data_IF_491110461907
#
_entry.id   IF_491110461907
#
_cell.length_a   1.000
_cell.length_b   1.000
_cell.length_c   1.000
_cell.angle_alpha   90.00
_cell.angle_beta   90.00
_cell.angle_gamma   90.00
#
_symmetry.space_group_name_H-M   'P 1'
#
loop_
_entity.id
_entity.type
_entity.pdbx_description
1 polymer ?
#
# COMPACT_ATOMS: atom_id res chain seq x y z
N UNK A 1 -56.71 -2.74 16.03
CA UNK A 1 -56.82 -3.79 16.45
C UNK A 1 -57.09 -4.99 15.92
N UNK A 2 -56.36 -6.50 16.01
CA UNK A 2 -55.73 -6.89 16.83
C UNK A 2 -54.28 -6.71 17.25
N UNK A 3 -53.61 -6.12 17.76
CA UNK A 3 -52.56 -6.33 19.10
C UNK A 3 -52.10 -7.83 18.87
N UNK A 4 -51.16 -8.15 18.66
CA UNK A 4 -50.01 -9.11 18.89
C UNK A 4 -48.57 -8.76 19.56
N UNK A 5 -48.10 -9.38 20.42
CA UNK A 5 -47.73 -8.59 22.15
C UNK A 5 -46.05 -9.02 21.39
N UNK A 6 -45.97 -8.03 22.25
CA UNK A 6 -44.16 -7.74 22.58
C UNK A 6 -43.52 -8.47 23.32
N UNK A 7 -42.26 -8.94 22.96
CA UNK A 7 -41.06 -9.47 23.71
C UNK A 7 -41.25 -11.24 25.01
N UNK A 8 -40.01 -11.63 25.33
CA UNK A 8 -39.04 -10.86 25.60
C UNK A 8 -37.74 -11.77 25.09
N UNK A 9 -36.64 -10.66 25.59
CA UNK A 9 -35.37 -11.12 25.42
C UNK A 9 -34.76 -11.88 25.75
N UNK A 10 -33.88 -13.03 25.43
CA UNK A 10 -32.84 -14.11 26.26
C UNK A 10 -31.85 -13.41 26.37
N UNK A 11 -31.61 -13.63 27.31
CA UNK A 11 -30.18 -13.22 28.39
C UNK A 11 -29.29 -14.15 27.72
N UNK A 12 -28.08 -13.52 27.08
CA UNK A 12 -26.54 -14.58 27.64
C UNK A 12 -25.69 -13.37 28.29
N UNK A 13 -25.90 -13.64 29.41
CA UNK A 13 -24.41 -13.44 30.40
C UNK A 13 -22.92 -12.75 30.40
N UNK A 14 -23.06 -11.83 31.00
CA UNK A 14 -21.77 -11.21 31.30
C UNK A 14 -21.10 -12.10 31.49
N UNK A 15 -19.60 -12.24 30.96
CA UNK A 15 -18.38 -12.47 32.12
C UNK A 15 -17.49 -11.41 32.07
N UNK A 16 -17.24 -10.75 32.63
CA UNK A 16 -15.61 -10.16 32.86
C UNK A 16 -14.76 -10.92 33.67
N UNK A 17 -13.92 -10.76 32.91
CA UNK A 17 -12.29 -11.36 33.57
C UNK A 17 -11.34 -10.21 33.10
N UNK A 18 -11.06 -9.27 33.80
CA UNK A 18 -10.00 -8.83 34.11
C UNK A 18 -8.60 -9.43 33.79
N UNK A 19 -8.22 -8.40 33.52
CA UNK A 19 -6.42 -8.32 33.13
C UNK A 19 -5.38 -9.27 33.46
N UNK A 20 -4.18 -9.48 32.68
CA UNK A 20 -2.86 -9.11 32.57
C UNK A 20 -2.48 -10.23 33.30
N UNK A 21 -1.00 -10.84 33.52
CA UNK A 21 -0.04 -10.30 32.72
C UNK A 21 1.16 -11.68 31.54
N UNK A 22 1.76 -11.06 30.54
CA UNK A 22 3.21 -11.92 30.18
C UNK A 22 3.87 -12.80 30.82
N UNK A 23 3.91 -14.11 30.74
CA UNK A 23 5.00 -15.24 30.89
C UNK A 23 5.47 -15.81 29.65
N UNK A 24 6.01 -15.14 28.89
CA UNK A 24 7.50 -15.55 28.59
C UNK A 24 8.44 -15.88 28.81
N UNK A 25 8.92 -17.13 29.39
CA UNK A 25 9.75 -17.48 29.60
C UNK A 25 11.33 -17.50 28.67
N UNK A 26 11.82 -16.41 28.63
CA UNK A 26 13.13 -15.79 28.00
C UNK A 26 13.99 -16.78 28.38
N UNK A 27 14.40 -18.04 27.74
CA UNK A 27 15.56 -18.97 28.11
C UNK A 27 16.41 -18.27 27.90
N UNK A 28 18.03 -18.04 28.39
CA UNK A 28 19.31 -17.06 28.14
C UNK A 28 19.46 -17.93 26.93
N UNK A 29 20.08 -17.29 25.96
CA UNK A 29 20.96 -17.81 24.84
C UNK A 29 22.95 -17.56 25.75
N UNK A 30 23.01 -18.84 25.81
CA UNK A 30 24.31 -19.37 26.24
C UNK A 30 25.52 -18.54 25.63
N UNK A 31 26.31 -17.35 26.49
CA UNK A 31 26.93 -16.39 25.59
C UNK A 31 28.52 -17.60 24.70
N UNK A 32 28.65 -17.20 23.68
CA UNK A 32 29.96 -17.98 23.61
C UNK A 32 30.94 -16.76 23.90
N UNK A 33 31.72 -17.94 24.55
CA UNK A 33 32.91 -17.21 24.87
C UNK A 33 33.95 -16.29 23.98
N UNK A 34 34.63 -15.55 24.40
CA UNK A 34 35.60 -14.27 24.01
C UNK A 34 36.81 -15.04 23.54
N UNK A 35 36.77 -15.54 22.20
CA UNK A 35 37.79 -15.91 21.49
C UNK A 35 38.08 -15.32 20.90
N UNK A 36 39.23 -14.33 20.77
CA UNK A 36 40.21 -13.51 20.53
C UNK A 36 40.36 -14.41 19.13
N UNK A 37 39.73 -13.75 17.97
CA UNK A 37 40.13 -14.07 16.71
C UNK A 37 40.06 -12.74 15.64
N UNK A 38 41.39 -12.69 15.69
CA UNK A 38 42.30 -11.75 14.55
C UNK A 38 41.50 -11.06 13.53
N UNK A 39 41.43 -9.36 13.86
CA UNK A 39 41.86 -8.38 12.65
C UNK A 39 41.84 -8.45 11.46
N UNK A 40 41.61 -9.55 10.45
CA UNK A 40 41.78 -9.94 9.05
C UNK A 40 40.58 -9.05 8.50
N UNK A 41 41.30 -7.96 8.10
CA UNK A 41 40.60 -6.63 6.95
C UNK A 41 40.81 -7.65 5.43
N UNK A 42 40.30 -8.92 5.71
CA UNK A 42 40.13 -9.71 4.67
C UNK A 42 39.47 -8.52 3.50
N UNK A 43 39.76 -7.80 2.78
CA UNK A 43 40.01 -7.41 1.49
C UNK A 43 39.53 -8.59 0.40
N UNK A 44 38.84 -9.29 0.65
CA UNK A 44 38.21 -10.63 -0.32
C UNK A 44 37.94 -10.06 -1.70
N UNK A 45 39.16 -10.55 -2.81
CA UNK A 45 39.19 -9.92 -4.06
C UNK A 45 37.73 -10.46 -4.34
N UNK A 46 36.81 -9.60 -4.35
CA UNK A 46 35.48 -9.72 -5.38
C UNK A 46 35.51 -9.75 -6.57
N UNK A 47 34.95 -10.95 -7.26
CA UNK A 47 34.95 -11.08 -8.65
C UNK A 47 34.68 -10.31 -9.11
N UNK A 48 35.28 -9.54 -10.89
CA UNK A 48 34.59 -8.86 -11.31
C UNK A 48 32.96 -8.50 -11.61
N UNK A 49 32.10 -9.56 -11.23
CA UNK A 49 30.83 -10.06 -11.45
C UNK A 49 30.20 -9.50 -10.53
N UNK A 50 30.48 -9.71 -8.96
CA UNK A 50 30.30 -8.92 -7.72
C UNK A 50 30.41 -7.54 -7.60
N UNK A 51 31.50 -7.07 -7.88
CA UNK A 51 31.95 -5.50 -7.74
C UNK A 51 30.97 -4.88 -8.85
N UNK A 52 30.31 -5.57 -9.91
CA UNK A 52 29.70 -4.55 -10.79
C UNK A 52 28.09 -4.85 -10.60
N UNK A 53 27.81 -5.86 -9.35
CA UNK A 53 26.61 -5.72 -9.26
C UNK A 53 26.37 -4.74 -7.70
N UNK A 54 27.36 -4.64 -6.93
CA UNK A 54 27.33 -3.76 -6.32
C UNK A 54 27.22 -2.30 -6.06
N UNK A 55 27.87 -2.00 -7.17
CA UNK A 55 27.90 -0.68 -8.33
C UNK A 55 26.64 -0.56 -8.88
N UNK A 56 25.99 -1.10 -9.39
CA UNK A 56 24.86 -1.48 -9.48
C UNK A 56 23.53 -0.81 -8.66
N UNK A 57 23.95 -2.22 -7.59
CA UNK A 57 22.71 -1.55 -6.37
C UNK A 57 23.02 -0.08 -5.53
N UNK A 58 24.27 0.21 -5.48
CA UNK A 58 24.38 1.70 -5.10
C UNK A 58 23.82 2.89 -6.32
N UNK A 59 23.92 2.70 -7.06
CA UNK A 59 23.39 3.60 -8.21
C UNK A 59 21.87 3.49 -8.10
N UNK A 60 21.18 2.29 -7.81
CA UNK A 60 19.95 2.11 -7.93
C UNK A 60 19.49 2.62 -6.52
N UNK A 61 20.08 2.58 -5.22
CA UNK A 61 19.96 2.79 -4.22
C UNK A 61 20.32 4.93 -4.21
N UNK A 62 21.14 5.55 -4.94
CA UNK A 62 21.01 7.04 -5.19
C UNK A 62 20.15 7.73 -6.72
N UNK A 63 19.72 6.52 -6.87
CA UNK A 63 18.44 6.95 -7.88
C UNK A 63 17.07 8.05 -7.24
N UNK A 64 16.66 8.90 -8.29
CA UNK A 64 15.45 9.72 -7.68
C UNK A 64 14.24 8.76 -7.87
N UNK A 65 13.22 9.03 -7.03
CA UNK A 65 12.28 7.96 -6.72
C UNK A 65 10.97 8.91 -7.04
N UNK A 66 10.38 7.98 -7.64
CA UNK A 66 9.17 8.30 -8.62
C UNK A 66 7.76 9.24 -7.01
N UNK A 67 7.71 10.26 -8.16
CA UNK A 67 6.59 10.81 -6.95
C UNK A 67 5.29 10.47 -6.81
N UNK A 68 4.76 9.18 -7.83
CA UNK A 68 3.53 9.18 -7.83
C UNK A 68 3.38 8.84 -6.07
N UNK A 69 2.28 9.02 -5.69
CA UNK A 69 0.88 8.51 -4.43
C UNK A 69 0.11 7.51 -5.25
N UNK A 70 0.47 6.31 -4.93
CA UNK A 70 -0.33 4.71 -4.71
C UNK A 70 -2.01 5.31 -4.39
N UNK A 71 -2.87 4.60 -4.95
CA UNK A 71 -4.40 4.67 -3.93
C UNK A 71 -4.35 4.45 -2.65
N UNK A 72 -3.56 4.19 -1.97
CA UNK A 72 -3.34 4.00 -0.37
C UNK A 72 -2.51 4.94 0.17
N UNK A 73 -1.91 5.96 -0.56
CA UNK A 73 -1.53 7.01 0.37
C UNK A 73 -0.42 6.83 0.12
N UNK A 74 0.45 5.96 -0.13
CA UNK A 74 1.65 5.52 0.07
C UNK A 74 2.28 5.70 -0.92
N UNK A 75 3.95 6.61 -1.16
CA UNK A 75 4.40 6.75 -2.18
C UNK A 75 5.33 5.28 -3.28
N UNK A 76 5.06 5.73 -4.63
CA UNK A 76 5.81 3.67 -5.07
C UNK A 76 6.80 4.30 -5.38
N UNK A 77 8.09 4.40 -4.63
CA UNK A 77 9.57 4.87 -4.45
C UNK A 77 10.47 3.55 -5.35
N UNK A 78 9.66 3.38 -6.66
CA UNK A 78 10.57 2.98 -7.89
C UNK A 78 11.30 3.88 -8.26
N UNK A 79 12.70 3.37 -8.66
CA UNK A 79 13.25 4.48 -9.33
C UNK A 79 12.95 5.42 -10.46
N UNK A 80 12.68 6.49 -10.53
CA UNK A 80 12.25 6.79 -11.51
C UNK A 80 13.01 7.15 -12.73
N UNK A 81 12.46 7.52 -14.40
CA UNK A 81 13.50 7.28 -15.10
C UNK A 81 14.47 9.04 -15.40
N UNK A 82 15.75 8.39 -16.27
CA UNK A 82 16.55 9.75 -16.20
C UNK A 82 15.29 10.86 -16.99
N UNK A 83 15.90 12.11 -16.21
CA UNK A 83 14.64 13.36 -16.70
C UNK A 83 13.13 13.09 -16.61
N UNK A 84 12.83 12.46 -15.65
CA UNK A 84 11.57 12.13 -15.17
C UNK A 84 11.42 12.33 -14.11
N UNK A 85 10.08 12.50 -13.64
CA UNK A 85 9.47 12.31 -11.91
C UNK A 85 8.98 11.07 -11.93
N UNK A 86 8.56 10.52 -12.49
CA UNK A 86 7.48 8.98 -12.93
C UNK A 86 9.08 7.85 -12.99
N UNK A 87 8.65 6.72 -12.60
CA UNK A 87 8.93 5.26 -12.85
C UNK A 87 8.20 4.86 -14.18
N UNK A 88 9.28 3.75 -14.88
CA UNK A 88 9.14 3.29 -16.22
C UNK A 88 6.77 2.92 -16.35
N UNK A 89 6.85 2.54 -14.84
CA UNK A 89 4.99 2.17 -14.68
C UNK A 89 4.35 2.85 -15.43
N UNK A 90 4.56 4.38 -14.04
CA UNK A 90 3.88 5.22 -14.07
C UNK A 90 3.84 6.18 -14.87
N UNK A 91 4.81 6.62 -15.73
CA UNK A 91 5.08 7.47 -17.01
C UNK A 91 4.39 6.76 -18.06
N UNK A 92 4.46 5.43 -18.01
CA UNK A 92 3.95 4.81 -19.40
C UNK A 92 2.52 4.98 -18.96
N UNK A 93 1.70 4.27 -17.90
CA UNK A 93 0.47 4.61 -17.39
C UNK A 93 -0.34 5.98 -17.36
N UNK A 94 0.63 7.13 -16.79
CA UNK A 94 0.20 8.39 -17.16
C UNK A 94 -0.07 9.12 -18.65
N UNK A 95 1.28 8.62 -19.88
CA UNK A 95 1.31 8.98 -20.42
C UNK A 95 0.90 8.52 -22.08
N UNK A 96 0.56 7.23 -21.78
CA UNK A 96 0.04 6.15 -22.52
C UNK A 96 -1.44 5.29 -21.86
N UNK A 97 -1.96 6.05 -21.19
CA UNK A 97 -3.28 6.15 -20.65
C UNK A 97 -4.27 5.91 -21.76
N UNK A 98 -4.32 5.20 -23.00
CA UNK A 98 -5.34 5.44 -24.18
C UNK A 98 -6.20 4.92 -23.63
N UNK A 99 -7.49 5.26 -23.03
CA UNK A 99 -8.82 5.25 -22.58
C UNK A 99 -8.91 3.99 -21.59
N UNK A 100 -8.12 4.09 -20.74
CA UNK A 100 -7.91 3.23 -19.49
C UNK A 100 -8.93 3.94 -18.61
N UNK A 101 -10.23 3.42 -18.53
CA UNK A 101 -10.94 4.15 -17.51
C UNK A 101 -10.66 3.40 -15.78
N UNK A 102 -9.98 2.44 -15.66
CA UNK A 102 -9.59 2.25 -14.26
C UNK A 102 -8.38 2.65 -13.75
N UNK A 103 -8.12 2.90 -11.93
CA UNK A 103 -7.06 3.34 -11.59
C UNK A 103 -6.04 1.83 -11.81
N UNK A 104 -4.55 2.54 -11.89
CA UNK A 104 -3.48 2.19 -11.77
C UNK A 104 -3.85 0.38 -11.02
N UNK A 105 -3.45 -0.81 -11.38
CA UNK A 105 -4.10 -2.14 -10.31
C UNK A 105 -2.64 -2.39 -9.62
N UNK A 106 -1.76 -1.22 -9.04
CA UNK A 106 -0.62 -1.44 -8.45
C UNK A 106 -0.63 -1.90 -6.71
N UNK A 107 -2.09 -2.00 -6.52
CA UNK A 107 -1.63 -1.97 -4.94
C UNK A 107 -3.28 -2.56 -4.52
N UNK A 108 -3.71 -3.00 -3.51
CA UNK A 108 -5.08 -3.14 -2.66
C UNK A 108 -6.09 -2.48 -2.68
N UNK A 109 -5.88 -1.39 -3.00
CA UNK A 109 -7.09 -0.12 -2.68
C UNK A 109 -7.14 0.45 -4.97
N UNK A 110 -6.23 0.11 -5.33
CA UNK A 110 -6.76 0.13 -6.64
C UNK A 110 -7.45 -0.79 -7.47
N UNK A 111 -6.92 -2.04 -6.53
CA UNK A 111 -7.85 -3.39 -7.33
C UNK A 111 -9.10 -3.03 -6.78
N UNK A 112 -9.72 -2.61 -5.11
CA UNK A 112 -10.64 -2.54 -4.98
C UNK A 112 -11.66 -1.06 -5.45
N UNK A 113 -11.27 -0.12 -5.83
CA UNK A 113 -11.72 0.92 -6.90
C UNK A 113 -11.87 0.40 -8.05
N UNK A 114 -11.17 -0.55 -8.78
CA UNK A 114 -11.81 -1.04 -10.25
C UNK A 114 -12.56 -1.88 -9.87
N UNK A 115 -13.00 -2.86 -8.74
CA UNK A 115 -14.29 -3.52 -8.87
C UNK A 115 -15.29 -2.29 -8.23
N UNK A 116 -15.02 -1.85 -7.61
CA UNK A 116 -16.23 -0.60 -7.19
C UNK A 116 -16.74 -0.21 -8.41
N UNK A 117 -15.93 0.78 -9.67
CA UNK A 117 -16.43 0.99 -10.36
C UNK A 117 -16.92 0.53 -11.60
N UNK A 118 -16.28 -0.70 -11.70
CA UNK A 118 -17.14 -2.09 -12.51
C UNK A 118 -18.47 -3.02 -12.03
N UNK A 119 -19.01 -2.57 -11.20
CA UNK A 119 -19.50 -2.89 -10.39
C UNK A 119 -20.65 -2.02 -10.29
N UNK A 120 -19.85 -0.67 -10.20
CA UNK A 120 -20.91 0.89 -10.56
C UNK A 120 -21.67 0.69 -12.06
N UNK A 121 -21.06 0.52 -13.03
CA UNK A 121 -21.16 0.15 -14.56
C UNK A 121 -22.32 -0.97 -14.63
N UNK A 122 -21.78 -2.15 -14.13
CA UNK A 122 -22.86 -3.48 -14.16
C UNK A 122 -24.28 -3.00 -13.70
N UNK A 123 -24.17 -2.35 -12.76
CA UNK A 123 -25.63 -2.19 -11.48
C UNK A 123 -26.15 -1.23 -13.00
N UNK A 124 -25.74 -0.43 -13.65
CA UNK A 124 -26.80 0.91 -14.53
C UNK A 124 -27.41 -0.38 -15.51
N UNK A 125 -26.45 -1.18 -16.41
CA UNK A 125 -26.87 -2.19 -16.84
C UNK A 125 -27.86 -3.54 -16.32
N UNK A 126 -27.83 -3.58 -15.31
CA UNK A 126 -28.22 -4.74 -14.53
C UNK A 126 -30.33 -4.33 -14.41
N UNK A 127 -30.19 -2.74 -14.18
CA UNK A 127 -31.79 -2.48 -13.93
C UNK A 127 -32.15 -1.62 -15.06
N UNK A 128 -31.08 -1.28 -16.31
CA UNK A 128 -31.46 -0.35 -17.67
C UNK A 128 -33.27 -0.97 -17.97
N UNK A 129 -33.77 -1.45 -18.28
CA UNK A 129 -35.03 -1.80 -19.23
C UNK A 129 -36.03 -2.02 -18.15
N UNK A 130 -35.90 -1.76 -16.79
CA UNK A 130 -37.22 -2.23 -16.22
C UNK A 130 -37.13 -3.22 -15.19
N UNK A 131 -36.62 -4.38 -16.05
CA UNK A 131 -36.47 -5.51 -16.10
C UNK A 131 -35.18 -6.00 -15.35
N UNK A 132 -34.88 -6.92 -14.44
CA UNK A 132 -33.95 -7.13 -13.99
C UNK A 132 -33.06 -8.45 -14.73
N UNK A 133 -31.83 -7.69 -15.10
CA UNK A 133 -30.76 -8.80 -15.86
C UNK A 133 -30.29 -9.65 -14.75
N UNK A 134 -30.52 -10.82 -14.50
CA UNK A 134 -30.24 -11.78 -13.89
C UNK A 134 -28.59 -12.22 -14.38
N UNK A 135 -28.18 -12.68 -15.59
CA UNK A 135 -26.56 -12.46 -15.25
C UNK A 135 -25.92 -11.84 -14.74
N UNK A 136 -26.09 -10.44 -15.12
CA UNK A 136 -25.22 -9.51 -14.68
C UNK A 136 -25.62 -9.24 -13.30
N UNK A 137 -26.47 -9.70 -12.63
CA UNK A 137 -26.93 -9.67 -10.96
C UNK A 137 -25.63 -10.64 -10.68
N UNK A 138 -25.28 -11.87 -11.11
CA UNK A 138 -24.88 -13.29 -11.12
C UNK A 138 -23.43 -12.61 -11.06
N UNK A 139 -22.75 -11.54 -11.87
CA UNK A 139 -21.50 -10.78 -11.73
C UNK A 139 -21.49 -10.02 -10.85
N UNK A 140 -22.66 -9.55 -10.57
CA UNK A 140 -22.17 -8.47 -9.36
C UNK A 140 -21.79 -8.96 -8.10
N UNK A 141 -22.83 -10.08 -7.96
CA UNK A 141 -22.56 -11.13 -6.54
C UNK A 141 -20.97 -11.83 -6.49
N UNK A 142 -20.61 -11.91 -7.41
CA UNK A 142 -19.34 -12.70 -7.74
C UNK A 142 -18.20 -11.45 -7.22
N UNK A 143 -18.39 -9.93 -8.32
CA UNK A 143 -17.36 -9.18 -8.09
C UNK A 143 -17.48 -8.71 -6.44
N UNK A 144 -18.07 -8.79 -5.54
CA UNK A 144 -18.59 -8.45 -4.50
C UNK A 144 -18.16 -9.81 -3.10
N UNK A 145 -18.30 -10.59 -3.52
CA UNK A 145 -17.29 -12.04 -3.11
C UNK A 145 -16.28 -11.44 -2.95
N UNK A 146 -15.64 -11.44 -4.34
CA UNK A 146 -14.31 -10.83 -4.47
C UNK A 146 -13.59 -9.83 -3.87
N UNK A 147 -14.47 -8.47 -3.97
CA UNK A 147 -14.35 -7.72 -2.91
C UNK A 147 -14.27 -8.03 -1.74
N UNK A 148 -15.19 -8.41 -1.02
CA UNK A 148 -15.05 -8.98 0.54
C UNK A 148 -13.72 -9.57 0.56
N UNK A 149 -13.34 -10.53 -0.06
CA UNK A 149 -12.09 -11.43 0.23
C UNK A 149 -10.74 -10.22 -0.02
N UNK A 150 -10.40 -9.51 -0.78
CA UNK A 150 -9.41 -8.35 -0.71
C UNK A 150 -9.51 -7.42 0.28
N UNK A 151 -10.75 -7.41 1.20
CA UNK A 151 -10.81 -7.09 2.64
C UNK A 151 -9.58 -6.44 3.39
N UNK A 152 -8.88 -8.16 3.42
CA UNK A 152 -7.41 -8.21 4.18
C UNK A 152 -5.95 -7.61 3.85
N UNK A 153 -5.76 -7.06 2.25
CA UNK A 153 -5.29 -6.53 1.59
C UNK A 153 -5.50 -5.13 0.88
N UNK A 154 -6.56 -4.21 1.90
CA UNK A 154 -7.13 -2.63 1.30
C UNK A 154 -6.35 -2.20 2.25
N UNK A 155 -5.81 -0.71 2.86
CA UNK A 155 -5.97 0.04 4.12
C UNK A 155 -6.77 1.11 3.63
N UNK A 156 -7.71 1.71 3.91
CA UNK A 156 -8.62 2.89 3.76
C UNK A 156 -8.13 4.01 4.48
N UNK A 157 -7.39 3.72 5.79
CA UNK A 157 -7.46 4.25 7.06
C UNK A 157 -6.87 5.51 6.78
N UNK A 158 -6.38 7.10 6.82
CA UNK A 158 -5.89 7.96 6.34
C UNK A 158 -4.54 7.78 7.36
N UNK A 159 -3.34 7.71 6.32
CA UNK A 159 -1.89 7.76 7.41
C UNK A 159 -1.73 9.30 7.30
N UNK A 160 -2.20 10.23 8.21
CA UNK A 160 -1.82 10.99 8.58
C UNK A 160 -0.92 10.69 9.24
N UNK A 161 0.75 11.32 8.87
CA UNK A 161 1.70 12.09 9.46
C UNK A 161 2.86 12.60 8.56
N UNK A 162 3.46 11.67 7.76
CA UNK A 162 4.38 12.36 7.16
C UNK A 162 4.35 11.58 4.98
N UNK A 163 3.70 11.28 4.35
CA UNK A 163 3.81 10.89 2.89
C UNK A 163 3.49 12.24 2.03
N UNK A 164 3.37 12.89 1.98
CA UNK A 164 3.49 13.73 0.86
C UNK A 164 4.57 14.78 0.96
N UNK A 165 5.88 13.45 -0.16
CA UNK A 165 7.02 14.26 -0.61
C UNK A 165 6.21 15.37 -1.46
N UNK A 166 6.87 16.58 -1.26
CA UNK A 166 6.80 17.58 -2.52
C UNK A 166 8.29 17.60 -3.42
N UNK A 167 8.13 17.32 -4.66
CA UNK A 167 9.44 17.03 -5.79
C UNK A 167 9.93 18.39 -5.88
N UNK A 168 8.78 19.60 -5.43
CA UNK A 168 9.37 20.93 -5.77
C UNK A 168 9.57 21.63 -4.43
N UNK A 169 9.83 21.10 -3.33
CA UNK A 169 10.14 21.84 -1.72
C UNK A 169 11.54 22.36 -1.67
N UNK A 170 12.69 21.21 -2.61
CA UNK A 170 13.87 21.64 -2.86
C UNK A 170 14.58 23.17 -3.42
N UNK A 171 13.51 23.95 -3.98
CA UNK A 171 13.57 25.30 -4.53
C UNK A 171 13.41 26.64 -3.36
N UNK A 172 12.46 26.03 -2.39
CA UNK A 172 12.10 27.51 -1.80
C UNK A 172 12.94 27.61 -0.36
N UNK A 173 14.07 26.47 -0.08
CA UNK A 173 14.63 26.56 0.87
C UNK A 173 15.60 27.39 0.36
N UNK A 174 16.43 28.09 -0.58
CA UNK A 174 17.23 29.09 -0.87
C UNK A 174 17.01 30.62 -1.34
N UNK A 175 15.56 30.83 -1.23
CA UNK A 175 15.26 32.06 -0.98
C UNK A 175 14.91 32.81 0.24
N UNK A 176 14.77 32.29 0.81
CA UNK A 176 14.44 32.38 2.73
C UNK A 176 15.75 32.59 3.00
N UNK A 177 16.43 32.14 2.78
CA UNK A 177 18.01 32.51 3.18
C UNK A 177 18.56 34.19 3.35
N UNK A 178 18.37 34.69 1.82
CA UNK A 178 18.97 35.64 0.79
C UNK A 178 17.58 37.24 1.58
N UNK A 179 16.45 36.67 1.78
CA UNK A 179 15.48 37.54 2.04
C UNK A 179 16.03 38.18 3.40
N UNK A 180 16.52 37.51 4.68
CA UNK A 180 16.57 37.65 5.92
C UNK A 180 17.88 38.18 6.57
N UNK A 181 18.60 38.89 5.32
CA UNK A 181 20.11 39.58 5.55
C UNK A 181 19.71 40.77 4.66
N UNK A 182 18.71 41.40 4.47
CA UNK A 182 18.12 43.15 4.09
C UNK A 182 17.79 43.58 5.37
#
# INVERSE_FOLDING_TARGET
MPETALRPAADLATTSTTDEPSTHTSTPPSTPSLETGNSKLETASLTPARRQRDLARRHAELAPRCCHIKTNGLPCRSPALRGNVLCFFHDKWLNHAADDILPPLEDGNGVQFALMYMVTRLRREAFRDAEVNVPIVKQILYALQTASHNLRYVNFDPRLKSSCTDPYAAESAHDDAQSAAL
#
